data_IF_332850075873
#
_entry.id   IF_332850075873
#
_cell.length_a   1.000
_cell.length_b   1.000
_cell.length_c   1.000
_cell.angle_alpha   90.00
_cell.angle_beta   90.00
_cell.angle_gamma   90.00
#
_symmetry.space_group_name_H-M   'P 1'
#
loop_
_entity.id
_entity.type
_entity.pdbx_description
1 polymer ?
#
# COMPACT_ATOMS: atom_id res chain seq x y z
N UNK A 1 3.96 48.31 -65.90
CA UNK A 1 5.22 48.46 -64.74
C UNK A 1 5.07 48.41 -63.25
N UNK A 2 4.69 46.95 -62.68
CA UNK A 2 4.35 46.45 -61.62
C UNK A 2 3.82 47.11 -59.84
N UNK A 3 2.94 47.03 -59.50
CA UNK A 3 2.72 46.93 -58.07
C UNK A 3 3.44 45.36 -57.69
N UNK A 4 4.51 46.15 -56.51
CA UNK A 4 4.69 45.28 -55.63
C UNK A 4 4.09 45.38 -53.84
N UNK A 5 2.87 44.86 -54.28
CA UNK A 5 2.36 44.42 -52.61
C UNK A 5 3.51 43.77 -51.67
N UNK A 6 4.28 44.62 -51.01
CA UNK A 6 4.65 44.04 -49.74
C UNK A 6 3.65 43.14 -49.05
N UNK A 7 4.14 41.78 -49.00
CA UNK A 7 2.99 40.75 -47.87
C UNK A 7 4.11 41.13 -46.63
N UNK A 8 3.35 41.81 -45.41
CA UNK A 8 4.01 41.30 -44.57
C UNK A 8 4.15 39.34 -43.66
N UNK A 9 4.75 39.09 -43.95
CA UNK A 9 4.97 37.75 -43.32
C UNK A 9 4.82 37.61 -41.91
N UNK A 10 3.87 37.14 -41.19
CA UNK A 10 3.37 36.88 -40.05
C UNK A 10 4.50 36.26 -39.03
N UNK A 11 5.07 36.60 -38.26
CA UNK A 11 5.63 36.13 -37.34
C UNK A 11 4.68 34.86 -36.48
N UNK A 12 5.21 33.46 -37.22
CA UNK A 12 4.85 32.64 -37.00
C UNK A 12 5.58 32.14 -34.92
N UNK A 13 4.78 32.82 -34.06
CA UNK A 13 5.06 32.63 -32.83
C UNK A 13 5.62 30.86 -32.56
N UNK A 14 6.94 31.07 -32.17
CA UNK A 14 7.50 29.80 -32.12
C UNK A 14 6.73 29.38 -30.86
N UNK A 15 6.84 27.86 -30.81
CA UNK A 15 6.10 27.14 -29.52
C UNK A 15 7.27 26.92 -28.76
N UNK A 16 7.37 27.45 -27.82
CA UNK A 16 8.07 27.08 -26.92
C UNK A 16 8.81 25.66 -26.29
N UNK A 17 9.72 25.60 -26.90
CA UNK A 17 9.81 23.83 -26.88
C UNK A 17 9.14 22.89 -25.28
N UNK A 18 8.72 21.40 -25.79
CA UNK A 18 8.09 20.80 -24.68
C UNK A 18 9.13 20.58 -23.71
N UNK A 19 9.42 21.16 -22.58
CA UNK A 19 10.34 21.00 -21.75
C UNK A 19 9.75 19.20 -20.60
N UNK A 20 10.30 17.95 -20.74
CA UNK A 20 10.17 16.75 -19.94
C UNK A 20 9.93 17.17 -18.25
N UNK A 21 9.00 17.28 -17.62
CA UNK A 21 8.62 17.21 -15.95
C UNK A 21 9.97 16.14 -15.73
N UNK A 22 10.68 17.06 -14.60
CA UNK A 22 11.91 16.33 -14.31
C UNK A 22 11.70 15.85 -12.50
N UNK A 23 11.68 14.30 -12.33
CA UNK A 23 10.79 13.66 -11.63
C UNK A 23 12.13 14.02 -10.08
N UNK A 24 12.77 13.93 -10.29
CA UNK A 24 14.06 14.33 -9.45
C UNK A 24 13.15 15.80 -8.26
N UNK A 25 12.37 16.80 -8.76
CA UNK A 25 12.00 17.87 -7.93
C UNK A 25 11.23 17.34 -7.18
N UNK A 26 10.66 16.36 -6.98
CA UNK A 26 9.37 15.84 -6.04
C UNK A 26 10.51 14.84 -4.53
N UNK A 27 11.51 15.91 -4.22
CA UNK A 27 12.61 15.58 -2.73
C UNK A 27 12.21 16.48 -1.89
N UNK A 28 12.15 16.48 -0.98
CA UNK A 28 12.01 17.47 0.09
C UNK A 28 13.09 18.85 -0.09
N UNK A 29 13.12 20.07 0.51
CA UNK A 29 14.00 21.18 0.05
C UNK A 29 13.84 21.56 -1.11
N UNK A 30 13.13 21.33 -2.54
CA UNK A 30 13.51 21.67 -3.77
C UNK A 30 12.39 22.99 -3.75
N UNK A 31 11.96 24.29 -4.28
CA UNK A 31 11.62 25.23 -4.45
C UNK A 31 10.27 24.35 -4.84
N UNK A 32 10.09 23.40 -5.97
CA UNK A 32 9.25 22.37 -6.11
C UNK A 32 8.15 22.37 -5.16
N UNK A 33 8.69 21.27 -4.39
CA UNK A 33 7.74 21.13 -3.06
C UNK A 33 7.32 22.24 -1.75
N UNK A 34 8.05 23.18 -1.83
CA UNK A 34 7.82 24.21 -1.41
C UNK A 34 6.65 24.65 -2.23
N UNK A 35 6.12 24.93 -3.45
CA UNK A 35 5.26 25.64 -4.01
C UNK A 35 3.97 24.43 -3.91
N UNK A 36 4.48 23.05 -3.91
CA UNK A 36 3.63 22.03 -3.87
C UNK A 36 2.97 22.18 -2.26
N UNK A 37 3.60 22.67 -1.02
CA UNK A 37 3.11 22.96 0.81
C UNK A 37 2.62 24.00 0.35
N UNK A 38 2.39 25.22 -0.45
CA UNK A 38 1.91 26.18 -0.10
C UNK A 38 0.69 25.80 -1.10
N UNK A 39 0.40 25.38 -2.12
CA UNK A 39 -0.96 24.91 -3.03
C UNK A 39 -1.46 24.29 -1.71
N UNK A 40 -0.98 23.05 -1.48
CA UNK A 40 -2.27 21.99 -0.57
C UNK A 40 -2.94 22.86 0.19
N UNK A 41 -2.09 23.47 1.23
CA UNK A 41 -2.71 24.55 2.33
C UNK A 41 -3.33 24.98 2.15
N UNK A 42 -3.69 25.93 0.16
CA UNK A 42 -4.42 27.03 0.18
C UNK A 42 -6.02 26.30 -0.27
N UNK A 43 -5.17 24.88 -0.92
CA UNK A 43 -6.34 23.89 -1.52
C UNK A 43 -7.58 23.64 -0.30
N UNK A 44 -7.03 22.58 0.66
CA UNK A 44 -7.01 22.59 1.96
C UNK A 44 -8.39 23.37 2.48
N UNK A 45 -7.85 24.82 2.74
CA UNK A 45 -8.30 25.65 3.06
C UNK A 45 -9.69 26.01 1.95
N UNK A 46 -10.03 26.01 0.98
CA UNK A 46 -10.83 26.67 0.13
C UNK A 46 -11.69 25.34 -0.19
N UNK A 47 -11.26 24.14 0.23
CA UNK A 47 -12.17 22.82 0.18
C UNK A 47 -12.96 23.34 2.00
N UNK A 48 -12.25 23.10 2.85
CA UNK A 48 -13.28 23.66 3.82
C UNK A 48 -14.40 24.56 4.32
N UNK A 49 -14.08 25.41 3.72
CA UNK A 49 -14.74 26.43 2.94
C UNK A 49 -15.58 26.45 2.19
N UNK A 50 -15.43 26.04 1.05
CA UNK A 50 -16.85 25.84 -0.36
C UNK A 50 -16.93 24.38 -0.70
N UNK A 51 -16.64 23.32 -0.21
CA UNK A 51 -17.18 21.79 -0.65
C UNK A 51 -17.62 21.41 0.76
N UNK A 52 -19.27 21.08 0.56
CA UNK A 52 -19.88 21.04 1.56
C UNK A 52 -19.60 19.42 2.31
N UNK A 53 -19.08 18.31 1.37
CA UNK A 53 -18.63 17.28 1.68
C UNK A 53 -17.36 17.44 3.16
N UNK A 54 -16.73 18.68 2.87
CA UNK A 54 -15.41 18.51 3.25
C UNK A 54 -15.84 19.27 5.29
N UNK A 55 -17.06 19.95 5.43
CA UNK A 55 -17.94 20.22 6.19
C UNK A 55 -17.33 19.13 7.65
N UNK A 56 -17.01 19.51 8.76
CA UNK A 56 -16.52 18.64 9.89
C UNK A 56 -16.00 17.54 10.10
N UNK A 57 -15.18 18.12 9.12
CA UNK A 57 -13.84 16.98 8.78
C UNK A 57 -12.43 17.63 9.71
N UNK A 58 -11.77 16.84 10.21
CA UNK A 58 -10.58 17.36 10.51
C UNK A 58 -9.47 16.77 9.85
N UNK A 59 -8.94 17.89 9.13
CA UNK A 59 -7.42 17.73 8.02
C UNK A 59 -6.39 18.07 8.43
N UNK A 60 -5.55 16.58 8.44
CA UNK A 60 -4.31 17.42 8.76
C UNK A 60 -3.54 16.79 7.83
N UNK A 61 -2.49 18.06 7.48
CA UNK A 61 -0.92 18.50 6.25
C UNK A 61 0.19 18.04 7.36
N UNK A 62 0.87 16.82 6.93
CA UNK A 62 2.16 16.68 7.11
C UNK A 62 3.10 16.76 5.87
N UNK A 63 3.51 18.43 5.18
CA UNK A 63 4.40 18.36 4.50
C UNK A 63 5.95 18.04 4.03
N UNK A 64 6.64 18.39 3.37
CA UNK A 64 7.82 18.13 2.96
C UNK A 64 8.85 18.81 3.83
N UNK A 65 8.10 19.73 4.47
CA UNK A 65 9.36 20.38 5.65
C UNK A 65 9.00 19.49 7.00
N UNK A 66 8.43 18.66 7.18
CA UNK A 66 8.65 17.80 8.42
C UNK A 66 9.05 16.29 8.15
N UNK A 67 10.33 16.19 8.83
CA UNK A 67 11.03 14.99 8.81
C UNK A 67 10.47 13.46 8.93
N UNK A 68 10.86 12.26 7.87
CA UNK A 68 10.44 11.47 7.71
C UNK A 68 9.29 10.93 6.43
N UNK A 69 9.41 9.80 6.43
CA UNK A 69 8.82 9.06 5.01
C UNK A 69 7.48 9.13 4.92
N UNK A 70 6.52 9.60 4.06
CA UNK A 70 4.79 9.56 4.14
C UNK A 70 4.56 8.33 4.82
N UNK A 71 4.62 7.34 4.77
CA UNK A 71 4.22 5.94 5.27
C UNK A 71 4.43 5.85 6.75
N UNK A 72 5.63 6.24 7.06
CA UNK A 72 5.85 5.90 8.74
C UNK A 72 5.01 7.64 8.88
N UNK A 73 5.28 8.50 8.76
CA UNK A 73 4.22 9.34 9.29
C UNK A 73 2.76 9.16 9.63
N UNK A 74 2.25 8.19 8.67
CA UNK A 74 0.75 7.52 8.37
C UNK A 74 0.72 6.60 9.88
N UNK A 75 1.66 5.78 9.72
CA UNK A 75 1.53 4.88 10.48
C UNK A 75 1.96 5.37 12.46
N UNK A 76 3.05 6.35 12.27
CA UNK A 76 3.03 6.96 13.45
C UNK A 76 1.85 7.33 14.02
N UNK A 77 1.18 8.44 13.12
CA UNK A 77 -0.32 8.74 13.44
C UNK A 77 -1.33 7.69 13.45
N UNK A 78 -1.43 6.71 13.05
CA UNK A 78 -2.40 5.25 13.46
C UNK A 78 -1.86 4.89 14.73
N UNK A 79 -0.80 4.63 15.53
CA UNK A 79 -0.11 4.28 16.33
C UNK A 79 -0.56 5.21 17.21
N UNK A 80 -0.87 6.64 17.60
CA UNK A 80 -0.71 7.39 18.68
C UNK A 80 -2.37 6.89 18.49
N UNK A 81 -3.11 6.74 17.66
CA UNK A 81 -4.74 6.56 18.23
C UNK A 81 -4.71 5.14 18.28
N UNK A 82 -4.58 3.99 18.48
CA UNK A 82 -4.98 2.74 18.35
C UNK A 82 -5.71 2.16 19.33
N UNK A 83 -6.04 3.22 20.43
CA UNK A 83 -6.93 3.20 21.11
C UNK A 83 -8.23 3.45 20.96
N UNK A 84 -8.30 4.38 20.16
CA UNK A 84 -9.74 4.32 19.52
C UNK A 84 -10.39 3.50 18.73
N UNK A 85 -11.24 2.88 18.84
CA UNK A 85 -12.00 1.79 17.62
C UNK A 85 -12.33 2.01 16.01
N UNK A 86 -11.18 2.39 15.62
CA UNK A 86 -11.65 3.25 14.47
C UNK A 86 -10.70 2.38 13.12
N UNK A 87 -11.76 2.65 12.11
CA UNK A 87 -11.28 2.11 10.78
C UNK A 87 -10.78 3.39 9.65
N UNK A 88 -9.29 2.12 9.49
CA UNK A 88 -8.59 3.12 8.92
C UNK A 88 -8.62 3.00 7.42
N UNK A 89 -8.32 3.73 6.60
CA UNK A 89 -8.19 3.76 4.60
C UNK A 89 -7.00 4.76 4.66
N UNK A 90 -5.77 3.50 4.33
CA UNK A 90 -4.60 4.26 3.88
C UNK A 90 -4.60 4.03 2.21
N UNK A 91 -4.27 5.32 1.91
CA UNK A 91 -4.17 4.68 0.12
C UNK A 91 -2.41 5.16 -0.15
N UNK A 92 -1.71 4.47 -1.14
CA UNK A 92 -1.05 4.15 -1.37
C UNK A 92 -0.36 2.49 -2.23
N UNK A 93 0.72 2.34 -3.29
CA UNK A 93 1.20 1.10 -4.11
C UNK A 93 1.82 0.69 -3.14
N UNK A 94 2.71 1.25 -2.87
CA UNK A 94 3.96 0.18 -1.91
C UNK A 94 3.52 -0.68 -1.24
N UNK A 95 4.31 -1.58 -1.30
CA UNK A 95 4.36 -2.77 -0.52
C UNK A 95 4.26 -2.39 0.79
N UNK A 96 5.53 -1.79 1.31
CA UNK A 96 5.88 -1.68 2.24
C UNK A 96 4.23 -0.83 3.69
N UNK A 97 3.85 -0.54 2.86
CA UNK A 97 2.47 -0.33 3.45
C UNK A 97 1.62 -1.49 4.25
N UNK A 98 1.84 -2.74 3.86
CA UNK A 98 0.97 -3.51 4.21
C UNK A 98 1.57 -4.84 4.98
N UNK A 99 2.69 -4.16 5.26
CA UNK A 99 3.94 -4.82 6.28
C UNK A 99 4.03 -3.83 7.48
N UNK A 100 3.67 -2.79 7.58
CA UNK A 100 3.53 -1.93 8.11
C UNK A 100 2.08 -1.25 9.01
N UNK A 101 0.99 -1.32 7.98
CA UNK A 101 0.08 -1.75 8.59
C UNK A 101 -0.45 -3.25 9.61
N UNK A 102 0.49 -4.16 9.45
CA UNK A 102 0.07 -5.61 10.05
C UNK A 102 0.97 -5.34 11.09
N UNK A 103 1.76 -4.36 11.46
CA UNK A 103 2.35 -4.11 12.40
C UNK A 103 2.29 -3.17 13.23
N UNK A 104 1.36 -2.23 12.89
CA UNK A 104 0.57 -1.59 13.78
C UNK A 104 -0.50 -2.10 14.53
N UNK A 105 -0.86 -3.10 14.51
CA UNK A 105 -1.99 -3.79 15.60
C UNK A 105 -2.86 -3.18 15.48
N UNK A 106 -3.24 -2.30 14.48
CA UNK A 106 -4.59 -1.22 14.97
C UNK A 106 -5.60 -2.38 13.87
N UNK A 107 -6.81 -2.54 14.74
CA UNK A 107 -7.74 -3.04 14.39
C UNK A 107 -8.75 -2.96 13.20
N UNK A 108 -8.36 -1.97 12.50
CA UNK A 108 -9.11 -1.99 11.17
C UNK A 108 -8.41 -1.28 10.34
N UNK A 109 -7.52 -2.04 9.01
CA UNK A 109 -6.81 -1.11 8.02
C UNK A 109 -7.26 -2.02 6.91
N UNK A 110 -7.63 -0.97 5.99
CA UNK A 110 -7.65 -1.32 4.50
C UNK A 110 -6.44 -0.18 3.58
N UNK A 111 -6.02 -0.89 3.02
CA UNK A 111 -5.37 0.10 2.10
C UNK A 111 -5.77 -0.12 0.47
N UNK A 112 -6.33 1.12 0.17
CA UNK A 112 -6.65 1.45 -0.96
C UNK A 112 -4.98 1.26 -2.00
N UNK A 113 -5.69 0.88 -2.89
CA UNK A 113 -4.47 0.71 -4.15
C UNK A 113 -5.48 1.16 -5.49
N UNK A 114 -4.25 1.38 -6.92
CA UNK A 114 -4.96 1.64 -8.16
C UNK A 114 -4.74 0.26 -8.89
N UNK A 115 -5.74 -0.62 -9.64
CA UNK A 115 -5.48 -1.97 -10.08
C UNK A 115 -4.38 -2.09 -11.08
N UNK A 116 -3.53 -2.81 -10.99
CA UNK A 116 -2.19 -2.92 -11.58
C UNK A 116 -2.76 -4.25 -12.89
N UNK A 117 -3.03 -4.10 -13.84
CA UNK A 117 -3.42 -5.10 -15.04
C UNK A 117 -1.88 -5.68 -16.06
N UNK A 118 -1.46 -6.73 -15.43
CA UNK A 118 -0.14 -7.66 -15.61
C UNK A 118 -0.62 -8.27 -17.42
N UNK A 119 -0.62 -6.97 -18.37
CA UNK A 119 -0.89 -7.89 -19.99
C UNK A 119 -0.07 -8.78 -20.07
N UNK A 120 -0.11 -9.99 -20.48
CA UNK A 120 0.89 -11.27 -21.41
C UNK A 120 0.34 -11.16 -22.45
N UNK A 121 1.12 -10.92 -23.57
CA UNK A 121 0.36 -11.18 -24.64
C UNK A 121 1.26 -13.12 -24.72
N UNK A 122 -0.15 -13.94 -25.68
CA UNK A 122 0.57 -14.60 -25.99
C UNK A 122 2.03 -15.45 -26.69
N UNK A 123 2.89 -16.11 -25.82
CA UNK A 123 3.69 -17.00 -26.79
C UNK A 123 5.09 -16.35 -27.72
N UNK A 124 5.51 -15.15 -27.68
CA UNK A 124 7.00 -14.84 -28.10
C UNK A 124 7.82 -14.37 -27.23
N UNK A 125 8.77 -15.05 -26.24
CA UNK A 125 9.90 -15.10 -25.65
C UNK A 125 10.44 -13.62 -25.60
N UNK A 126 10.31 -12.85 -26.20
CA UNK A 126 11.49 -11.83 -26.81
C UNK A 126 10.62 -10.23 -26.43
N UNK A 127 9.72 -10.35 -25.97
CA UNK A 127 9.03 -8.86 -25.80
C UNK A 127 8.89 -8.43 -23.94
N UNK A 128 9.56 -7.14 -23.54
CA UNK A 128 9.47 -7.08 -22.23
C UNK A 128 8.04 -6.50 -21.84
N UNK A 129 7.79 -7.51 -20.40
CA UNK A 129 6.51 -7.33 -19.89
C UNK A 129 6.17 -6.00 -20.27
N UNK A 130 5.28 -4.93 -20.78
CA UNK A 130 4.55 -3.65 -20.71
C UNK A 130 3.63 -3.62 -19.44
N UNK A 131 4.20 -3.26 -18.13
CA UNK A 131 3.80 -2.35 -17.42
C UNK A 131 2.46 -1.38 -17.81
N UNK A 132 1.72 -1.99 -18.01
CA UNK A 132 0.10 -0.57 -18.31
C UNK A 132 -0.05 -0.18 -17.43
N UNK A 133 0.68 1.29 -16.79
CA UNK A 133 0.63 1.66 -15.84
C UNK A 133 -0.83 2.42 -15.70
N UNK A 134 -1.59 2.37 -14.64
CA UNK A 134 -2.56 2.85 -13.46
C UNK A 134 -3.58 4.08 -13.92
N UNK A 135 -2.96 5.05 -14.71
CA UNK A 135 -3.79 5.68 -15.06
C UNK A 135 -5.17 5.51 -16.01
N UNK A 136 -4.53 4.37 -16.77
CA UNK A 136 -5.29 3.96 -18.07
C UNK A 136 -6.80 2.86 -17.77
N UNK A 137 -6.58 2.59 -16.04
CA UNK A 137 -8.25 1.46 -15.53
C UNK A 137 -8.91 1.95 -15.01
N UNK A 138 -8.59 3.49 -14.07
CA UNK A 138 -9.23 4.17 -12.68
C UNK A 138 -10.06 3.48 -12.06
N UNK A 139 -10.07 2.08 -11.99
CA UNK A 139 -9.96 0.63 -11.08
C UNK A 139 -9.32 1.00 -9.68
N UNK A 140 -9.74 1.07 -8.69
CA UNK A 140 -8.81 0.46 -7.45
C UNK A 140 -9.55 -0.45 -6.55
N UNK A 141 -8.76 -1.41 -5.98
CA UNK A 141 -8.48 -2.20 -5.24
C UNK A 141 -8.50 -2.02 -3.73
N UNK A 142 -9.54 -2.93 -2.77
CA UNK A 142 -9.06 -3.07 -1.68
C UNK A 142 -8.30 -3.98 -0.83
N UNK A 143 -6.94 -3.69 -0.48
CA UNK A 143 -6.78 -4.53 0.56
C UNK A 143 -7.06 -4.56 2.01
N UNK A 144 -7.77 -5.70 2.64
CA UNK A 144 -8.29 -5.69 3.57
C UNK A 144 -7.06 -6.63 5.00
N UNK A 145 -6.39 -5.57 5.59
CA UNK A 145 -5.45 -6.26 6.19
C UNK A 145 -5.42 -6.75 7.31
N UNK A 146 -6.76 -6.85 7.99
CA UNK A 146 -7.85 -7.29 8.93
C UNK A 146 -8.20 -9.36 8.71
N UNK A 147 -8.36 -9.17 7.62
CA UNK A 147 -8.87 -10.22 6.41
C UNK A 147 -7.62 -11.42 6.73
N UNK A 148 -6.17 -10.43 5.75
CA UNK A 148 -5.05 -10.94 5.61
C UNK A 148 -4.50 -11.65 7.03
N UNK A 149 -4.45 -10.56 8.02
CA UNK A 149 -4.56 -11.04 9.45
C UNK A 149 -5.08 -12.10 9.98
N UNK A 150 -6.23 -12.52 9.36
CA UNK A 150 -7.00 -13.64 9.91
C UNK A 150 -6.42 -14.66 8.89
N UNK A 151 -6.25 -15.07 8.32
CA UNK A 151 -5.87 -15.78 7.22
C UNK A 151 -4.37 -16.09 7.34
N UNK A 152 -3.28 -15.22 7.82
CA UNK A 152 -2.19 -15.45 8.97
C UNK A 152 -2.52 -16.16 9.77
N UNK A 153 -3.44 -16.24 10.56
CA UNK A 153 -3.95 -16.59 11.97
C UNK A 153 -3.94 -18.17 11.89
N UNK A 154 -5.06 -18.58 10.61
CA UNK A 154 -5.45 -19.67 10.47
C UNK A 154 -4.33 -20.49 9.82
N UNK A 155 -3.28 -19.94 9.49
CA UNK A 155 -1.86 -20.24 8.64
C UNK A 155 -0.64 -20.91 9.56
N UNK A 156 -0.69 -20.09 11.02
CA UNK A 156 0.16 -20.43 11.62
C UNK A 156 -0.22 -20.76 13.50
N UNK A 157 -1.53 -20.96 13.46
CA UNK A 157 -2.19 -21.06 14.53
C UNK A 157 -1.70 -22.55 14.66
N UNK A 158 -1.60 -23.40 13.84
CA UNK A 158 -0.80 -24.49 14.48
C UNK A 158 0.33 -24.67 14.89
N UNK A 159 1.12 -23.85 15.35
CA UNK A 159 2.37 -23.89 15.85
C UNK A 159 2.52 -24.10 17.09
N UNK A 160 3.03 -25.02 17.53
CA UNK A 160 3.66 -25.62 19.04
C UNK A 160 4.37 -24.68 19.94
N UNK A 161 4.09 -23.22 20.18
CA UNK A 161 5.34 -22.43 20.24
C UNK A 161 5.26 -22.37 22.23
N UNK A 162 6.86 -22.65 22.35
CA UNK A 162 6.88 -22.66 24.31
C UNK A 162 6.40 -21.83 25.21
N UNK A 163 6.50 -20.08 24.35
CA UNK A 163 5.49 -19.09 25.15
C UNK A 163 4.14 -18.36 24.80
N UNK A 164 3.64 -19.63 24.21
CA UNK A 164 2.03 -19.61 23.69
C UNK A 164 2.04 -18.91 22.27
N UNK A 165 0.90 -18.79 21.97
CA UNK A 165 0.37 -18.65 20.47
C UNK A 165 0.36 -17.07 20.45
N UNK A 166 0.36 -16.31 19.38
CA UNK A 166 0.07 -14.43 19.50
C UNK A 166 0.11 -14.52 18.01
N UNK A 167 -0.83 -14.19 17.57
CA UNK A 167 -1.04 -13.67 15.91
C UNK A 167 -0.68 -12.50 15.70
N UNK A 168 -0.28 -11.24 17.17
CA UNK A 168 0.51 -10.06 17.14
C UNK A 168 2.38 -10.54 16.76
N UNK A 169 2.64 -11.29 17.82
CA UNK A 169 4.04 -11.82 17.48
C UNK A 169 4.32 -12.16 16.35
N UNK A 170 3.31 -13.22 15.84
CA UNK A 170 3.88 -13.91 14.34
C UNK A 170 3.77 -12.49 13.62
N UNK A 171 3.13 -12.12 13.55
CA UNK A 171 3.24 -10.77 12.16
C UNK A 171 4.06 -9.73 12.60
N UNK A 172 4.87 -9.65 13.96
CA UNK A 172 6.04 -9.06 13.75
C UNK A 172 7.21 -9.49 13.47
N UNK A 173 7.49 -11.46 13.95
CA UNK A 173 8.08 -12.05 13.10
C UNK A 173 8.36 -12.07 11.62
N UNK A 174 7.00 -11.80 11.07
CA UNK A 174 6.91 -11.77 9.59
C UNK A 174 7.36 -10.57 8.79
N UNK A 175 7.59 -9.51 9.51
CA UNK A 175 7.86 -8.23 9.72
C UNK A 175 9.41 -8.01 8.89
N UNK A 176 10.12 -8.93 10.37
CA UNK A 176 11.47 -9.09 10.59
C UNK A 176 11.92 -10.18 9.50
N UNK A 177 11.11 -10.78 9.05
CA UNK A 177 11.29 -12.28 8.04
C UNK A 177 11.31 -11.70 6.80
N UNK A 178 10.54 -10.52 6.10
CA UNK A 178 10.42 -9.86 5.16
C UNK A 178 11.51 -8.69 4.73
N UNK A 179 12.10 -8.41 5.39
CA UNK A 179 12.87 -7.53 5.62
C UNK A 179 14.27 -8.54 4.81
N UNK A 180 14.24 -9.38 5.20
CA UNK A 180 15.72 -10.45 4.34
C UNK A 180 14.82 -10.71 2.77
N UNK A 181 13.62 -10.91 2.83
CA UNK A 181 13.27 -11.03 0.87
C UNK A 181 13.79 -10.04 0.06
N UNK A 182 13.61 -8.80 0.60
CA UNK A 182 14.23 -7.62 -0.30
C UNK A 182 12.98 -6.01 0.61
N UNK A 183 14.02 -5.14 0.87
CA UNK A 183 13.38 -3.69 1.30
C UNK A 183 14.61 -2.70 0.95
N UNK A 184 13.94 -1.52 0.86
CA UNK A 184 14.87 -0.66 0.13
C UNK A 184 16.41 -0.26 0.88
N UNK A 185 16.50 -0.92 1.96
CA UNK A 185 17.70 -0.23 2.90
C UNK A 185 19.05 -1.49 3.03
N UNK A 186 18.71 -2.49 2.23
CA UNK A 186 19.08 -4.21 1.85
C UNK A 186 19.31 -4.34 0.74
N UNK A 187 20.66 -4.81 0.04
CA UNK A 187 20.33 -5.85 -0.77
C UNK A 187 19.64 -7.16 -0.60
N UNK A 188 19.21 -8.07 -1.71
CA UNK A 188 18.06 -9.54 -1.27
C UNK A 188 19.16 -10.48 -1.60
N UNK A 189 18.99 -11.29 -0.48
CA UNK A 189 20.31 -12.66 -0.87
C UNK A 189 19.44 -13.28 -2.30
N UNK A 190 20.69 -13.92 -2.90
CA UNK A 190 20.48 -14.65 -3.86
C UNK A 190 19.39 -15.33 -4.15
N UNK A 191 18.83 -16.20 -2.83
CA UNK A 191 18.32 -17.14 -2.69
C UNK A 191 17.24 -17.30 -2.15
N UNK A 192 16.97 -15.50 -2.17
CA UNK A 192 15.67 -15.51 -1.28
C UNK A 192 14.72 -14.41 -2.41
N UNK A 193 14.37 -14.59 -3.33
CA UNK A 193 13.56 -14.17 -4.12
C UNK A 193 11.96 -14.37 -4.24
N UNK A 194 11.20 -13.02 -4.42
CA UNK A 194 9.26 -13.45 -4.41
C UNK A 194 9.46 -14.26 -5.74
N UNK A 195 9.95 -14.01 -6.46
CA UNK A 195 9.69 -14.79 -8.44
C UNK A 195 9.80 -16.16 -7.66
N UNK A 196 11.02 -16.32 -7.57
CA UNK A 196 11.38 -18.15 -6.93
C UNK A 196 10.36 -18.93 -5.33
N UNK A 197 9.60 -18.21 -4.84
CA UNK A 197 8.57 -18.40 -3.75
C UNK A 197 9.64 -18.34 -2.62
N UNK A 198 10.52 -17.46 -2.85
CA UNK A 198 11.23 -17.31 -1.28
C UNK A 198 10.40 -16.81 0.34
N UNK A 199 9.03 -16.11 0.11
CA UNK A 199 8.33 -16.36 0.98
C UNK A 199 7.63 -17.25 1.57
N UNK A 200 7.38 -18.19 0.61
CA UNK A 200 6.88 -19.64 0.97
C UNK A 200 7.99 -20.39 1.75
N UNK A 201 9.04 -20.21 1.22
CA UNK A 201 10.53 -21.29 1.70
C UNK A 201 11.15 -20.43 3.18
N UNK A 202 10.49 -19.25 3.35
CA UNK A 202 10.70 -18.17 5.01
C UNK A 202 9.83 -18.72 5.66
N UNK A 203 8.59 -19.00 5.40
CA UNK A 203 6.92 -19.33 6.22
C UNK A 203 7.65 -20.87 6.52
N UNK A 204 8.11 -22.06 5.16
CA UNK A 204 8.39 -23.45 6.09
C UNK A 204 9.36 -23.04 6.92
N UNK A 205 10.11 -22.29 6.49
CA UNK A 205 11.47 -22.21 7.45
C UNK A 205 11.42 -21.85 9.12
N UNK A 206 10.47 -21.01 9.04
CA UNK A 206 9.85 -20.74 10.38
C UNK A 206 9.00 -21.26 11.16
N UNK A 207 7.97 -21.74 10.31
CA UNK A 207 6.94 -22.87 11.02
C UNK A 207 8.02 -24.05 11.88
N UNK A 208 9.31 -23.92 11.04
CA UNK A 208 9.91 -25.49 11.41
C UNK A 208 10.87 -25.45 12.81
N UNK A 209 11.55 -24.26 12.74
CA UNK A 209 12.21 -23.78 13.94
C UNK A 209 11.69 -22.96 15.21
N UNK A 210 10.10 -22.58 14.35
CA UNK A 210 9.70 -22.19 15.49
C UNK A 210 8.70 -23.04 16.71
N UNK A 211 8.47 -24.32 15.88
CA UNK A 211 7.76 -25.70 16.64
C UNK A 211 8.65 -26.75 16.48
N UNK A 212 10.28 -27.01 16.59
CA UNK A 212 10.66 -28.19 16.13
C UNK A 212 10.11 -29.15 16.88
N UNK A 213 9.03 -29.86 17.57
CA UNK A 213 8.43 -31.13 17.89
C UNK A 213 7.12 -31.46 16.79
N UNK A 214 7.12 -30.46 15.88
CA UNK A 214 6.10 -30.35 14.73
C UNK A 214 6.91 -31.67 13.67
N UNK A 215 8.33 -31.42 13.72
CA UNK A 215 9.24 -32.02 12.38
C UNK A 215 8.47 -33.27 12.00
N UNK A 216 7.84 -34.35 12.54
CA UNK A 216 7.10 -35.40 11.97
C UNK A 216 5.81 -35.53 11.94
N UNK A 217 5.02 -34.64 11.59
CA UNK A 217 3.43 -34.52 11.35
C UNK A 217 3.35 -33.45 10.26
N UNK A 218 2.69 -34.68 9.10
CA UNK A 218 2.81 -33.74 7.59
C UNK A 218 1.82 -32.57 7.67
N UNK A 219 2.35 -31.43 7.41
CA UNK A 219 0.98 -30.36 7.55
C UNK A 219 -0.63 -31.14 6.86
N UNK A 220 -1.17 -31.36 7.46
CA UNK A 220 -2.84 -31.49 7.64
C UNK A 220 -3.60 -30.24 6.37
N UNK A 221 -3.40 -30.49 5.10
CA UNK A 221 -4.40 -29.04 4.45
C UNK A 221 -5.49 -29.06 4.98
N UNK A 222 -6.30 -28.05 5.28
CA UNK A 222 -7.10 -27.26 6.00
C UNK A 222 -7.90 -27.33 5.20
N UNK A 223 -9.14 -28.43 4.97
CA UNK A 223 -10.13 -28.21 4.26
C UNK A 223 -10.69 -27.16 3.70
N UNK A 224 -10.68 -26.69 2.49
CA UNK A 224 -11.17 -25.52 2.29
C UNK A 224 -13.06 -24.40 2.54
N UNK A 225 -13.35 -26.35 3.37
CA UNK A 225 -14.53 -25.73 3.39
C UNK A 225 -14.75 -25.04 5.41
N UNK A 226 -13.59 -25.22 6.16
CA UNK A 226 -13.13 -24.62 6.79
C UNK A 226 -13.36 -23.03 7.31
N UNK A 227 -12.46 -22.76 5.85
CA UNK A 227 -12.28 -21.15 5.47
C UNK A 227 -13.57 -20.66 5.77
N UNK A 228 -14.78 -21.25 5.09
CA UNK A 228 -16.32 -20.21 4.96
C UNK A 228 -16.78 -20.10 6.08
N UNK A 229 -17.04 -20.92 6.94
CA UNK A 229 -17.51 -20.93 8.19
C UNK A 229 -16.62 -20.25 9.33
N UNK A 230 -15.19 -19.59 9.15
CA UNK A 230 -14.75 -18.59 9.66
C UNK A 230 -14.95 -17.23 9.51
N UNK A 231 -15.46 -17.32 7.63
CA UNK A 231 -14.83 -16.12 7.20
C UNK A 231 -16.48 -15.37 7.11
N UNK A 232 -17.66 -15.90 7.89
CA UNK A 232 -19.15 -15.27 8.03
C UNK A 232 -18.72 -14.08 9.75
N UNK A 233 -18.50 -13.14 8.83
CA UNK A 233 -18.66 -12.34 10.32
C UNK A 233 -20.50 -11.53 10.21
N UNK A 234 -20.72 -11.56 11.48
CA UNK A 234 -22.74 -11.54 11.53
C UNK A 234 -22.70 -9.90 11.27
N UNK A 235 -22.85 -9.42 9.95
CA UNK A 235 -23.52 -8.37 9.76
C UNK A 235 -24.84 -8.21 10.44
N UNK A 236 -25.64 -8.52 11.37
CA UNK A 236 -26.60 -8.64 11.72
C UNK A 236 -26.68 -7.78 13.56
N UNK A 237 -25.75 -6.41 13.28
CA UNK A 237 -26.63 -5.36 14.46
C UNK A 237 -27.78 -5.68 14.46
N UNK A 238 -28.18 -5.77 15.62
CA UNK A 238 -30.16 -5.64 16.01
C UNK A 238 -30.12 -4.41 15.64
N UNK A 239 -31.33 -4.67 15.22
CA UNK A 239 -32.97 -3.49 15.34
C UNK A 239 -33.29 -3.83 16.35
N UNK A 240 -32.52 -2.49 17.84
CA UNK A 240 -33.34 -3.01 19.06
C UNK A 240 -34.56 -2.47 18.62
N UNK A 241 -35.98 -3.16 18.51
CA UNK A 241 -37.57 -2.43 18.69
C UNK A 241 -37.59 -1.87 20.09
N UNK A 242 -37.81 -0.49 19.72
CA UNK A 242 -38.20 -0.03 21.17
C UNK A 242 -39.76 0.25 20.43
N UNK A 243 -40.30 -0.79 21.16
CA UNK A 243 -42.02 -0.22 21.51
C UNK A 243 -42.10 0.37 23.32
#
# INVERSE_FOLDING_TARGET
AGTSAGTSAGAVSAESPFVPFDSNCITPGTEFMSRVSTHLRYFIRYKLQHDELWRGLRVVLSDGSVPGEGEHKIMAYIRTERELARRHCVYGLDADLIMLALASHAPAILILREKVVFRGAPRDRARQQRIVNLRSTGEFIFLNVNLLRRYLDVEFRVLLLPFGYSIDRICDDLLALAFLVGNDFLPHPPGLQIEKGGLEALFDTYKRYASPDSAGRKSAAIPSHALRDSLECPLQGGLGSSD
#
